data_IF_884093891591
#
_entry.id   IF_884093891591
#
_cell.length_a   1.000
_cell.length_b   1.000
_cell.length_c   1.000
_cell.angle_alpha   90.00
_cell.angle_beta   90.00
_cell.angle_gamma   90.00
#
_symmetry.space_group_name_H-M   'P 1'
#
loop_
_entity.id
_entity.type
_entity.pdbx_description
1 polymer ?
#
# COMPACT_ATOMS: atom_id res chain seq x y z
N UNK A 1 -13.85 24.06 -5.42
CA UNK A 1 -14.04 22.46 -6.83
C UNK A 1 -15.36 22.95 -6.84
N UNK A 2 -15.77 22.67 -7.91
CA UNK A 2 -17.50 22.54 -8.11
C UNK A 2 -17.79 21.18 -8.22
N UNK A 3 -19.12 20.92 -7.83
CA UNK A 3 -19.10 19.77 -7.05
C UNK A 3 -19.70 18.58 -8.54
N UNK A 4 -19.49 19.49 -9.56
CA UNK A 4 -19.56 18.53 -10.96
C UNK A 4 -18.20 17.89 -11.13
N UNK A 5 -17.32 18.03 -10.37
CA UNK A 5 -15.40 17.84 -11.05
C UNK A 5 -15.88 16.62 -9.96
N UNK A 6 -16.47 16.13 -8.90
CA UNK A 6 -16.82 15.12 -8.08
C UNK A 6 -16.75 14.21 -9.07
N UNK A 7 -15.73 12.64 -9.16
CA UNK A 7 -16.35 11.55 -9.66
C UNK A 7 -16.60 10.73 -8.72
N UNK A 8 -15.91 10.67 -7.95
CA UNK A 8 -15.29 9.27 -6.68
C UNK A 8 -16.07 9.51 -5.53
N UNK A 9 -16.08 8.73 -4.60
CA UNK A 9 -16.09 9.12 -3.28
C UNK A 9 -16.33 7.70 -2.16
N UNK A 10 -14.80 8.25 -1.91
CA UNK A 10 -14.35 6.41 -0.81
C UNK A 10 -14.80 6.69 0.57
N UNK A 11 -14.78 6.20 1.64
CA UNK A 11 -14.78 6.29 3.06
C UNK A 11 -14.37 4.84 3.53
N UNK A 12 -13.42 4.60 3.85
CA UNK A 12 -12.64 3.94 3.92
C UNK A 12 -11.30 4.24 5.56
N UNK A 13 -12.27 3.08 6.10
CA UNK A 13 -11.38 2.73 7.91
C UNK A 13 -10.04 2.52 7.67
N UNK A 14 -9.16 3.04 8.56
CA UNK A 14 -7.45 3.29 8.67
C UNK A 14 -7.28 1.48 9.30
N UNK A 15 -6.38 0.93 9.37
CA UNK A 15 -6.34 -0.40 9.93
C UNK A 15 -5.82 -0.02 11.69
N UNK A 16 -5.49 1.62 12.37
CA UNK A 16 -5.48 1.62 13.53
C UNK A 16 -6.70 1.84 14.35
N UNK A 17 -7.88 1.64 13.52
CA UNK A 17 -8.78 1.59 14.03
C UNK A 17 -9.13 3.07 14.84
N UNK A 18 -8.74 4.35 14.83
CA UNK A 18 -8.49 5.52 15.50
C UNK A 18 -9.06 6.36 14.00
N UNK A 19 -8.85 5.83 12.90
CA UNK A 19 -9.06 6.96 11.71
C UNK A 19 -9.44 6.45 10.82
N UNK A 20 -10.69 7.05 9.97
CA UNK A 20 -10.84 7.34 8.78
C UNK A 20 -10.65 7.81 7.90
N UNK A 21 -10.51 7.80 6.45
CA UNK A 21 -9.91 8.41 5.54
C UNK A 21 -10.78 8.66 4.87
N UNK A 22 -11.51 9.92 4.29
CA UNK A 22 -12.22 10.23 3.11
C UNK A 22 -11.94 11.04 1.94
N UNK A 23 -11.59 10.26 0.81
CA UNK A 23 -11.24 10.42 -0.63
C UNK A 23 -12.06 10.23 -1.41
N UNK A 24 -11.95 12.11 -2.18
CA UNK A 24 -12.45 12.06 -3.11
C UNK A 24 -11.45 12.37 -4.63
N UNK A 25 -12.52 12.19 -5.48
CA UNK A 25 -11.96 11.53 -6.82
C UNK A 25 -12.40 13.07 -7.51
N UNK A 26 -11.12 13.37 -8.15
CA UNK A 26 -11.70 15.02 -8.78
C UNK A 26 -11.46 14.96 -10.18
N UNK A 27 -12.09 15.78 -11.64
CA UNK A 27 -11.89 15.65 -12.42
C UNK A 27 -12.56 16.68 -13.42
N UNK A 28 -11.28 17.55 -13.32
CA UNK A 28 -10.59 17.71 -13.69
C UNK A 28 -9.54 17.38 -12.49
N UNK A 29 -8.30 17.16 -12.13
CA UNK A 29 -7.35 17.28 -11.02
C UNK A 29 -6.90 18.93 -10.24
N UNK A 30 -7.21 19.01 -9.33
CA UNK A 30 -6.84 20.27 -8.77
C UNK A 30 -5.27 20.26 -8.79
N UNK A 31 -4.81 21.79 -9.23
CA UNK A 31 -3.21 22.06 -9.25
C UNK A 31 -2.79 23.05 -8.19
N UNK A 32 -1.24 22.32 -8.00
CA UNK A 32 -0.92 23.45 -7.07
C UNK A 32 0.66 23.36 -7.91
N UNK A 33 0.87 24.66 -8.29
CA UNK A 33 2.05 24.65 -9.36
C UNK A 33 1.77 23.57 -10.65
N UNK A 34 2.78 23.07 -10.54
CA UNK A 34 3.25 22.04 -11.94
C UNK A 34 2.31 20.90 -11.34
N UNK A 35 2.09 20.42 -10.45
CA UNK A 35 1.62 19.45 -9.83
C UNK A 35 0.44 19.36 -10.10
N UNK A 36 -0.36 17.80 -10.55
CA UNK A 36 -1.78 18.21 -10.17
C UNK A 36 -2.32 16.76 -9.28
N UNK A 37 -3.30 16.78 -8.80
CA UNK A 37 -3.91 16.28 -7.53
C UNK A 37 -5.16 15.58 -7.77
N UNK A 38 -5.32 14.80 -8.70
CA UNK A 38 -6.42 13.82 -8.93
C UNK A 38 -7.57 13.34 -8.24
N UNK A 39 -6.91 13.01 -6.50
CA UNK A 39 -7.46 12.67 -5.51
C UNK A 39 -7.08 13.47 -4.50
N UNK A 40 -8.33 13.78 -3.39
CA UNK A 40 -8.19 14.58 -2.40
C UNK A 40 -8.20 13.61 -1.28
N UNK A 41 -7.38 13.48 -0.15
CA UNK A 41 -7.74 12.18 1.34
C UNK A 41 -7.10 13.44 2.19
N UNK A 42 -8.75 13.02 2.95
CA UNK A 42 -8.86 13.54 4.10
C UNK A 42 -8.65 12.50 5.38
N UNK A 43 -8.31 12.86 6.71
CA UNK A 43 -7.84 11.89 7.48
C UNK A 43 -8.70 12.26 8.88
N UNK A 44 -9.86 11.83 8.98
CA UNK A 44 -10.72 12.13 10.38
C UNK A 44 -10.17 11.00 11.85
N UNK A 45 -10.41 11.59 12.56
CA UNK A 45 -10.87 10.80 14.06
C UNK A 45 -12.20 10.34 13.69
N UNK A 46 -12.01 9.01 14.43
CA UNK A 46 -13.43 8.33 14.16
C UNK A 46 -14.28 8.48 15.53
N UNK A 47 -13.74 9.03 16.66
CA UNK A 47 -14.69 9.20 17.88
C UNK A 47 -15.15 11.12 17.90
N UNK A 48 -14.23 11.57 16.91
CA UNK A 48 -14.63 12.91 16.74
C UNK A 48 -15.93 13.67 15.90
N UNK A 49 -16.71 13.84 17.46
CA UNK A 49 -18.06 14.63 16.86
C UNK A 49 -18.52 16.00 16.44
N UNK A 50 -19.00 16.19 15.53
CA UNK A 50 -19.12 17.80 14.89
C UNK A 50 -20.95 18.25 15.35
N UNK A 51 -21.48 18.93 16.25
CA UNK A 51 -22.41 19.71 16.08
C UNK A 51 -22.65 20.78 15.25
N UNK A 52 -23.21 20.77 13.76
CA UNK A 52 -23.16 21.94 13.00
C UNK A 52 -24.98 21.96 12.78
N UNK A 53 -25.63 23.32 12.43
CA UNK A 53 -26.79 23.63 12.35
C UNK A 53 -26.08 23.98 10.51
N UNK A 54 -26.92 23.91 9.46
CA UNK A 54 -27.00 24.03 8.07
C UNK A 54 -27.08 25.70 7.79
N UNK A 55 -26.64 26.34 7.67
CA UNK A 55 -27.53 27.75 6.78
C UNK A 55 -27.95 28.08 5.50
N UNK A 56 -29.26 27.05 6.14
CA UNK A 56 -29.91 26.32 4.47
C UNK A 56 -31.55 26.67 5.13
N UNK A 57 -32.36 27.04 4.52
CA UNK A 57 -33.76 27.96 4.91
C UNK A 57 -34.44 26.10 4.82
N UNK A 58 -35.39 26.02 5.59
CA UNK A 58 -36.20 24.54 5.23
C UNK A 58 -36.66 24.52 4.17
N UNK A 59 -37.30 25.77 3.74
CA UNK A 59 -37.92 25.69 2.11
C UNK A 59 -37.13 24.52 1.01
N UNK A 60 -35.39 25.49 1.14
CA UNK A 60 -34.88 24.86 0.10
C UNK A 60 -34.26 23.49 0.39
N UNK A 61 -34.01 23.30 1.83
CA UNK A 61 -34.02 22.19 2.30
C UNK A 61 -35.17 21.24 1.86
N UNK A 62 -36.46 21.05 1.86
CA UNK A 62 -37.38 19.90 1.26
C UNK A 62 -37.18 20.53 -0.31
N UNK A 63 -37.18 21.37 -0.97
CA UNK A 63 -37.59 21.44 -2.57
C UNK A 63 -36.44 21.25 -3.12
N UNK A 64 -35.17 21.51 -3.01
CA UNK A 64 -33.80 20.88 -3.75
C UNK A 64 -33.03 20.04 -3.43
N UNK A 65 -33.12 19.38 -2.07
CA UNK A 65 -32.45 17.78 -1.38
C UNK A 65 -33.46 16.99 -1.03
N UNK A 66 -34.85 17.12 -1.26
CA UNK A 66 -35.43 16.16 -1.21
C UNK A 66 -35.79 15.51 0.46
N UNK A 67 -35.43 16.29 1.27
CA UNK A 67 -35.43 15.93 2.46
C UNK A 67 -34.23 15.01 3.19
N UNK A 68 -32.66 14.88 1.92
CA UNK A 68 -31.64 14.04 2.45
C UNK A 68 -30.68 14.56 3.16
N UNK A 69 -31.09 16.29 4.01
CA UNK A 69 -29.74 16.54 4.45
C UNK A 69 -30.67 17.14 5.77
N UNK A 70 -30.36 17.03 6.61
CA UNK A 70 -30.50 17.33 8.16
C UNK A 70 -30.80 18.97 8.30
N UNK A 71 -31.34 19.59 8.82
CA UNK A 71 -30.97 21.53 9.34
C UNK A 71 -29.90 20.97 10.40
N UNK A 72 -29.64 19.92 11.04
CA UNK A 72 -28.91 19.73 12.34
C UNK A 72 -28.20 18.30 12.18
N UNK A 73 -26.87 18.63 12.22
CA UNK A 73 -26.26 17.32 12.33
C UNK A 73 -26.05 17.10 13.80
N UNK A 74 -25.63 16.21 14.62
CA UNK A 74 -24.69 15.83 15.82
C UNK A 74 -24.42 14.37 15.48
N UNK A 75 -23.33 14.13 14.77
CA UNK A 75 -22.79 12.63 14.43
C UNK A 75 -21.01 12.78 14.49
N UNK A 76 -20.73 12.01 14.06
CA UNK A 76 -19.03 11.62 13.82
C UNK A 76 -18.94 12.38 12.83
N UNK A 77 -17.84 13.46 12.86
CA UNK A 77 -17.25 13.99 11.75
C UNK A 77 -17.51 13.77 10.13
N UNK A 78 -16.50 12.15 10.24
CA UNK A 78 -16.66 11.35 9.11
C UNK A 78 -17.97 11.68 8.05
N UNK A 79 -18.58 10.81 9.32
CA UNK A 79 -20.19 10.97 8.72
C UNK A 79 -21.00 12.05 8.08
N UNK A 80 -21.16 13.02 9.00
CA UNK A 80 -21.25 14.27 8.83
C UNK A 80 -20.91 14.92 6.84
N UNK A 81 -19.68 15.00 7.12
CA UNK A 81 -19.06 15.51 5.95
C UNK A 81 -18.94 14.32 4.36
N UNK A 82 -19.03 12.81 4.56
CA UNK A 82 -19.47 12.01 3.95
C UNK A 82 -20.64 12.48 2.90
N UNK A 83 -21.73 11.94 4.25
CA UNK A 83 -23.18 12.75 3.87
C UNK A 83 -23.50 13.95 3.02
N UNK A 84 -22.92 14.90 3.51
CA UNK A 84 -22.95 16.18 2.58
C UNK A 84 -22.25 16.62 1.55
N UNK A 85 -20.83 15.57 1.20
CA UNK A 85 -20.61 15.61 -0.05
C UNK A 85 -21.47 14.49 -1.04
N UNK A 86 -21.91 13.41 -0.58
CA UNK A 86 -22.76 12.32 -1.60
C UNK A 86 -23.99 12.93 -1.96
N UNK A 87 -24.97 14.17 -1.05
CA UNK A 87 -25.62 14.55 -1.49
C UNK A 87 -25.52 15.79 -2.28
N UNK A 88 -24.57 16.73 -2.07
CA UNK A 88 -24.50 17.83 -3.28
C UNK A 88 -23.63 17.31 -3.93
N UNK A 89 -22.98 16.29 -4.45
CA UNK A 89 -22.59 15.34 -5.90
C UNK A 89 -23.26 14.91 -6.20
N UNK A 90 -24.27 14.37 -5.92
CA UNK A 90 -25.11 13.04 -6.18
C UNK A 90 -24.25 11.60 -6.40
N UNK A 91 -23.39 12.09 -5.54
CA UNK A 91 -21.93 10.42 -5.91
C UNK A 91 -22.68 9.75 -5.13
N UNK A 92 -22.23 8.61 -5.21
CA UNK A 92 -22.64 6.93 -4.26
C UNK A 92 -21.28 7.12 -3.20
N UNK A 93 -20.73 6.59 -2.13
CA UNK A 93 -19.38 6.52 -1.50
C UNK A 93 -19.66 5.08 -1.34
N UNK A 94 -18.62 4.76 -1.90
CA UNK A 94 -18.19 3.92 -1.87
C UNK A 94 -17.18 3.61 -0.58
N UNK A 95 -17.58 2.44 0.29
CA UNK A 95 -17.20 1.94 1.37
C UNK A 95 -16.56 0.20 1.16
N UNK A 96 -15.62 -0.47 2.26
CA UNK A 96 -15.07 -1.91 1.84
C UNK A 96 -16.45 -2.51 2.09
N UNK A 97 -16.86 -3.53 1.22
CA UNK A 97 -17.61 -4.71 2.17
C UNK A 97 -17.50 -6.00 2.08
N UNK A 98 -16.88 -6.58 1.23
CA UNK A 98 -16.92 -7.78 1.30
C UNK A 98 -15.52 -8.71 0.98
N UNK A 99 -14.63 -7.77 1.28
CA UNK A 99 -13.28 -7.77 1.25
C UNK A 99 -12.73 -8.23 2.82
N UNK A 100 -12.23 -9.24 3.21
CA UNK A 100 -11.48 -9.34 4.97
C UNK A 100 -10.54 -9.84 4.83
N UNK A 101 -9.36 -9.22 5.46
CA UNK A 101 -7.99 -9.45 5.54
C UNK A 101 -8.19 -10.61 6.22
N UNK A 102 -6.83 -11.08 6.98
CA UNK A 102 -6.50 -12.46 7.83
C UNK A 102 -6.63 -12.06 9.02
N UNK A 103 -6.66 -10.96 9.19
CA UNK A 103 -7.00 -10.38 11.03
C UNK A 103 -8.08 -9.51 10.36
N UNK A 104 -9.28 -10.06 9.55
CA UNK A 104 -10.32 -9.17 9.69
C UNK A 104 -10.55 -7.78 9.45
N UNK A 105 -9.45 -7.21 8.68
CA UNK A 105 -9.69 -5.74 8.49
C UNK A 105 -10.10 -5.63 7.40
N UNK A 106 -10.71 -4.49 6.46
CA UNK A 106 -10.70 -4.00 5.10
C UNK A 106 -9.29 -3.69 4.09
N UNK A 107 -8.24 -3.85 4.80
CA UNK A 107 -7.14 -3.43 4.08
C UNK A 107 -6.09 -3.86 4.17
N UNK A 108 -4.88 -3.93 3.50
CA UNK A 108 -3.48 -4.64 3.32
C UNK A 108 -2.88 -3.74 3.72
N UNK A 109 -1.52 -3.65 4.53
CA UNK A 109 -0.59 -2.57 4.75
C UNK A 109 0.73 -3.32 3.45
N UNK A 110 1.04 -2.26 3.03
CA UNK A 110 1.47 -2.29 1.83
C UNK A 110 2.58 -1.06 1.68
N UNK A 111 3.55 -1.36 0.62
CA UNK A 111 4.59 -0.53 0.28
C UNK A 111 4.33 -0.04 -1.45
N UNK A 112 4.02 1.12 -1.92
CA UNK A 112 4.38 1.81 -2.96
C UNK A 112 5.87 2.28 -3.67
N UNK A 113 6.61 1.62 -4.21
CA UNK A 113 8.14 2.18 -4.43
C UNK A 113 8.16 2.66 -2.71
N UNK A 114 8.96 3.79 -3.09
CA UNK A 114 9.23 3.93 -1.14
C UNK A 114 8.62 4.61 -0.23
N UNK A 115 6.71 4.42 -0.66
CA UNK A 115 5.86 5.24 0.12
C UNK A 115 5.02 3.77 0.98
N UNK A 116 5.10 4.23 2.42
CA UNK A 116 4.27 3.03 2.94
C UNK A 116 3.03 3.53 2.85
N UNK A 117 1.62 2.75 2.84
CA UNK A 117 0.50 3.05 2.57
C UNK A 117 -0.68 1.72 3.10
N UNK A 118 -1.74 1.64 2.22
CA UNK A 118 -2.96 0.26 2.74
C UNK A 118 -3.82 0.16 1.13
N UNK A 119 -3.24 -0.79 0.48
CA UNK A 119 -4.33 -0.98 -0.36
C UNK A 119 -5.69 -1.88 0.30
N UNK A 120 -6.00 -1.00 -0.07
CA UNK A 120 -8.10 -1.43 0.04
C UNK A 120 -8.81 -2.19 -1.60
N UNK A 121 -8.98 -3.82 -1.47
CA UNK A 121 -9.73 -4.54 -2.36
C UNK A 121 -11.23 -4.05 -2.47
N UNK A 122 -11.87 -3.17 -3.10
CA UNK A 122 -12.85 -2.99 -3.52
C UNK A 122 -13.74 -3.44 -4.00
N UNK A 123 -14.76 -3.35 -4.36
CA UNK A 123 -16.17 -4.09 -5.22
C UNK A 123 -15.90 -3.93 -7.11
N UNK A 124 -15.36 -3.01 -7.06
CA UNK A 124 -15.21 -2.57 -8.51
C UNK A 124 -13.50 -1.80 -8.82
N UNK A 125 -13.13 -2.02 -7.57
CA UNK A 125 -11.17 -1.11 -8.04
C UNK A 125 -10.75 -1.63 -6.73
N UNK A 126 -9.25 -1.36 -6.64
CA UNK A 126 -8.33 -1.29 -5.88
C UNK A 126 -8.08 -0.01 -5.62
N UNK A 127 -7.59 0.22 -4.01
CA UNK A 127 -7.40 1.65 -3.99
C UNK A 127 -6.09 1.68 -2.81
N UNK A 128 -5.27 2.54 -3.01
CA UNK A 128 -4.19 2.42 -2.62
C UNK A 128 -4.21 4.11 -2.12
N UNK A 129 -3.94 4.48 -0.75
CA UNK A 129 -3.73 5.35 0.48
C UNK A 129 -2.27 5.06 1.46
N UNK A 130 -2.04 6.13 1.65
CA UNK A 130 -2.51 7.90 1.65
C UNK A 130 -1.85 8.27 -0.07
N UNK A 131 -0.48 7.94 -0.59
CA UNK A 131 0.23 8.44 -0.91
C UNK A 131 1.41 7.49 -1.88
N UNK A 132 1.34 8.15 -3.19
CA UNK A 132 0.31 8.49 -4.04
C UNK A 132 -0.58 7.86 -4.23
N UNK A 133 -2.19 8.74 -4.26
CA UNK A 133 -3.31 8.13 -4.02
C UNK A 133 -3.12 7.58 -5.83
N UNK A 134 -3.37 6.03 -5.43
CA UNK A 134 -3.76 5.12 -6.39
C UNK A 134 -5.03 4.41 -6.85
N UNK A 135 -5.78 4.77 -7.86
CA UNK A 135 -7.07 4.02 -8.26
C UNK A 135 -6.71 3.00 -9.77
N UNK A 136 -6.97 1.72 -8.81
CA UNK A 136 -7.21 0.71 -10.14
C UNK A 136 -8.35 0.21 -10.44
N UNK A 137 -8.78 0.45 -11.52
CA UNK A 137 -9.95 -0.19 -11.63
C UNK A 137 -10.10 -1.94 -12.30
N UNK A 138 -10.69 -2.32 -11.66
CA UNK A 138 -10.56 -3.95 -11.98
C UNK A 138 -11.26 -4.01 -13.33
N UNK A 139 -11.89 -3.36 -14.04
CA UNK A 139 -12.26 -3.50 -15.55
C UNK A 139 -10.94 -3.33 -16.64
N UNK A 140 -9.70 -2.87 -15.25
CA UNK A 140 -8.42 -2.05 -16.50
C UNK A 140 -7.07 -3.02 -16.36
N UNK A 141 -7.46 -3.76 -15.31
CA UNK A 141 -6.77 -5.10 -14.82
C UNK A 141 -6.61 -6.24 -15.99
N UNK A 142 -5.38 -6.50 -16.28
CA UNK A 142 -5.44 -7.41 -17.70
C UNK A 142 -4.98 -8.73 -16.88
N UNK A 143 -3.78 -8.86 -15.57
CA UNK A 143 -3.60 -10.07 -15.02
C UNK A 143 -2.91 -9.31 -13.48
N UNK A 144 -3.09 -10.32 -12.80
CA UNK A 144 -2.22 -9.88 -11.51
C UNK A 144 -1.04 -10.90 -11.09
N UNK A 145 -0.38 -10.61 -10.86
CA UNK A 145 1.35 -11.58 -10.29
C UNK A 145 1.76 -10.93 -8.90
N UNK A 146 1.77 -12.60 -8.31
CA UNK A 146 2.22 -12.64 -7.08
C UNK A 146 3.75 -13.06 -7.12
N UNK A 147 5.06 -12.14 -6.65
CA UNK A 147 6.10 -12.40 -6.37
C UNK A 147 6.44 -12.83 -5.22
N UNK A 148 7.49 -13.74 -5.04
CA UNK A 148 8.18 -13.47 -3.84
C UNK A 148 9.02 -12.62 -3.86
N UNK A 149 9.44 -12.21 -2.67
CA UNK A 149 10.56 -10.70 -2.28
C UNK A 149 12.18 -11.28 -2.98
N UNK A 150 12.06 -10.89 -4.24
CA UNK A 150 13.97 -11.18 -4.23
C UNK A 150 15.21 -10.74 -3.38
N UNK A 151 15.21 -12.17 -2.69
CA UNK A 151 16.72 -12.16 -1.46
C UNK A 151 16.68 -13.17 -1.29
N UNK A 152 18.23 -13.10 -1.32
CA UNK A 152 18.89 -14.77 -1.53
C UNK A 152 18.41 -15.80 -0.03
N UNK A 153 17.45 -15.37 0.32
CA UNK A 153 17.08 -16.48 1.91
C UNK A 153 15.84 -16.49 1.74
N UNK A 154 15.56 -17.53 1.87
CA UNK A 154 14.47 -18.48 1.71
C UNK A 154 13.25 -18.35 3.28
N UNK A 155 13.43 -16.56 3.75
CA UNK A 155 12.81 -16.39 4.82
C UNK A 155 12.16 -15.34 5.07
N UNK A 156 11.67 -15.08 3.60
CA UNK A 156 10.59 -13.55 3.54
C UNK A 156 9.77 -13.89 4.03
N UNK A 157 8.64 -12.98 5.23
CA UNK A 157 7.66 -13.19 5.48
C UNK A 157 6.43 -12.44 4.54
N UNK A 158 6.96 -11.60 3.73
CA UNK A 158 6.49 -11.10 2.64
C UNK A 158 5.99 -11.67 1.33
N UNK A 159 5.11 -10.92 0.75
CA UNK A 159 5.43 -10.97 -1.06
C UNK A 159 4.88 -9.67 -1.67
N UNK A 160 5.19 -9.53 -3.28
CA UNK A 160 5.59 -8.57 -4.14
C UNK A 160 4.05 -8.84 -4.71
N UNK A 161 3.34 -7.81 -5.16
CA UNK A 161 1.96 -7.91 -5.54
C UNK A 161 1.58 -6.62 -6.99
N UNK A 162 1.86 -7.55 -7.97
CA UNK A 162 2.06 -6.86 -9.39
C UNK A 162 0.83 -6.59 -10.27
N UNK A 163 0.09 -5.23 -10.50
CA UNK A 163 -0.81 -5.39 -11.31
C UNK A 163 -0.60 -4.63 -12.38
N UNK A 164 -0.69 -5.50 -13.72
CA UNK A 164 -0.43 -5.54 -14.76
C UNK A 164 -2.22 -4.85 -15.68
N UNK A 165 -1.81 -3.38 -16.19
CA UNK A 165 -2.70 -2.91 -16.72
C UNK A 165 -3.14 -3.11 -18.23
N UNK A 166 -4.18 -3.29 -18.95
CA UNK A 166 -4.78 -3.69 -20.14
C UNK A 166 -4.24 -2.18 -21.23
N UNK A 167 -3.40 -1.10 -20.53
CA UNK A 167 -2.98 0.18 -20.76
C UNK A 167 -1.55 -0.06 -21.39
N UNK A 168 -0.97 -1.54 -20.55
CA UNK A 168 0.27 -1.47 -20.46
C UNK A 168 1.02 -0.73 -19.42
N UNK A 169 0.78 0.06 -18.62
CA UNK A 169 0.83 0.81 -17.25
C UNK A 169 1.08 -0.76 -16.03
N UNK A 170 2.10 -0.60 -15.28
CA UNK A 170 2.22 -1.38 -14.06
C UNK A 170 2.26 -1.18 -12.59
N UNK A 171 1.41 -1.33 -11.88
CA UNK A 171 1.12 -1.01 -9.89
C UNK A 171 2.35 -2.45 -9.26
N UNK A 172 3.29 -2.24 -8.94
CA UNK A 172 3.95 -2.69 -8.00
C UNK A 172 3.55 -2.25 -6.51
N UNK A 173 3.21 -3.46 -5.74
CA UNK A 173 2.91 -3.59 -4.13
C UNK A 173 3.84 -4.05 -3.45
N UNK A 174 4.69 -3.60 -2.25
CA UNK A 174 5.57 -4.77 -1.82
C UNK A 174 5.22 -4.97 -0.66
N UNK A 175 6.04 -5.52 0.27
CA UNK A 175 5.82 -5.50 1.36
C UNK A 175 4.54 -6.56 1.91
N UNK A 176 4.20 -6.97 0.99
CA UNK A 176 3.00 -7.14 2.11
C UNK A 176 2.81 -8.97 3.07
N UNK A 177 2.08 -8.91 3.76
CA UNK A 177 2.28 -10.30 4.56
C UNK A 177 2.24 -11.38 3.82
N UNK A 178 2.82 -12.68 4.20
CA UNK A 178 2.29 -13.63 3.91
C UNK A 178 0.72 -14.12 3.81
N UNK A 179 0.79 -14.00 4.94
CA UNK A 179 -0.72 -14.48 6.03
C UNK A 179 -1.80 -13.71 5.26
N UNK A 180 -2.07 -12.77 4.42
CA UNK A 180 -3.11 -12.12 3.11
C UNK A 180 -3.30 -12.51 1.68
N UNK A 181 -2.11 -13.54 1.38
CA UNK A 181 -1.99 -14.02 0.14
C UNK A 181 -3.10 -14.79 0.03
N UNK A 182 -3.70 -15.51 1.03
CA UNK A 182 -4.57 -16.42 0.01
C UNK A 182 -6.29 -15.82 0.15
N UNK A 183 -6.30 -14.85 0.93
CA UNK A 183 -7.68 -14.39 1.44
C UNK A 183 -7.64 -12.84 -0.18
N UNK A 184 -6.27 -12.16 -0.77
CA UNK A 184 -6.06 -11.82 -1.95
C UNK A 184 -6.14 -12.59 -2.93
N UNK A 185 -6.07 -13.59 -3.22
CA UNK A 185 -5.96 -14.19 -4.10
C UNK A 185 -7.44 -14.71 -4.52
N UNK A 186 -8.21 -14.91 -3.62
CA UNK A 186 -9.76 -15.83 -3.59
C UNK A 186 -10.46 -14.59 -3.76
N UNK A 187 -10.32 -13.16 -3.26
CA UNK A 187 -10.86 -12.08 -3.42
C UNK A 187 -10.76 -11.95 -5.11
N UNK A 188 -9.27 -11.52 -5.92
CA UNK A 188 -9.33 -11.47 -6.70
C UNK A 188 -9.59 -12.27 -7.71
N UNK A 189 -9.57 -13.64 -7.96
CA UNK A 189 -10.61 -14.61 -8.28
C UNK A 189 -11.95 -14.50 -8.82
N UNK A 190 -12.50 -14.15 -7.13
CA UNK A 190 -14.03 -13.80 -7.34
C UNK A 190 -14.35 -12.37 -7.93
N UNK A 191 -13.22 -12.22 -8.66
CA UNK A 191 -13.70 -10.89 -9.28
C UNK A 191 -13.44 -10.93 -10.76
N UNK A 192 -13.27 -12.29 -10.78
CA UNK A 192 -12.79 -13.02 -12.52
C UNK A 192 -11.47 -12.03 -13.36
N UNK A 193 -10.56 -11.59 -12.27
CA UNK A 193 -9.08 -11.11 -13.14
C UNK A 193 -8.35 -12.49 -12.59
N UNK A 194 -7.41 -12.45 -13.85
CA UNK A 194 -6.51 -13.66 -13.77
C UNK A 194 -5.16 -13.45 -12.70
N UNK A 195 -4.83 -14.02 -12.33
CA UNK A 195 -4.14 -14.70 -11.61
C UNK A 195 -2.81 -15.64 -11.57
N UNK A 196 -1.44 -15.27 -11.75
CA UNK A 196 -0.22 -15.69 -11.88
C UNK A 196 0.37 -15.51 -10.54
N UNK A 197 0.83 -16.95 -10.10
CA UNK A 197 1.31 -17.09 -8.91
C UNK A 197 3.21 -17.90 -8.73
N UNK A 198 4.21 -16.58 -8.72
CA UNK A 198 5.59 -17.29 -9.37
C UNK A 198 6.04 -17.31 -7.72
N UNK A 199 5.30 -17.48 -6.74
CA UNK A 199 6.13 -18.07 -5.46
C UNK A 199 5.75 -19.17 -5.29
N UNK A 200 5.34 -20.23 -6.20
CA UNK A 200 5.27 -21.51 -6.03
C UNK A 200 6.30 -22.36 -6.85
N UNK A 201 6.52 -21.49 -7.77
CA UNK A 201 7.50 -22.33 -8.94
C UNK A 201 9.22 -23.10 -8.84
N UNK A 202 9.11 -23.01 -7.48
CA UNK A 202 10.72 -23.34 -7.05
C UNK A 202 10.50 -24.21 -5.28
N UNK A 203 9.64 -25.20 -5.23
CA UNK A 203 9.24 -26.29 -4.65
C UNK A 203 8.49 -26.91 -3.90
N UNK A 204 7.56 -27.72 -4.48
CA UNK A 204 6.75 -28.44 -4.22
C UNK A 204 7.78 -29.37 -3.34
N UNK A 205 8.24 -29.12 -2.27
CA UNK A 205 8.43 -30.26 -0.94
C UNK A 205 7.12 -30.19 -0.24
N UNK A 206 6.34 -31.33 -0.54
CA UNK A 206 5.01 -31.56 0.43
C UNK A 206 5.28 -31.99 1.27
N UNK A 207 5.36 -31.21 2.84
CA UNK A 207 5.81 -31.35 4.18
C UNK A 207 5.12 -32.80 4.70
N UNK A 208 4.26 -33.81 3.85
CA UNK A 208 4.31 -35.43 3.74
C UNK A 208 5.15 -35.97 3.16
N UNK A 209 6.55 -35.39 2.45
CA UNK A 209 6.93 -36.71 2.22
C UNK A 209 8.21 -36.43 2.81
N UNK A 210 8.77 -35.73 4.03
CA UNK A 210 9.53 -35.76 4.66
C UNK A 210 9.20 -36.46 5.84
N UNK A 211 8.56 -36.77 6.25
CA UNK A 211 7.57 -37.58 7.39
C UNK A 211 7.36 -39.37 6.83
N UNK A 212 7.74 -39.59 5.99
CA UNK A 212 7.73 -40.93 5.23
C UNK A 212 9.12 -41.37 5.02
N UNK A 213 9.85 -40.76 4.88
CA UNK A 213 11.33 -41.15 5.32
C UNK A 213 12.04 -41.33 6.62
N UNK A 214 11.25 -40.96 7.94
CA UNK A 214 12.14 -41.22 8.96
C UNK A 214 11.37 -41.71 10.06
N UNK A 215 10.66 -42.95 9.30
CA UNK A 215 10.01 -44.05 10.35
C UNK A 215 9.75 -45.09 9.20
N UNK A 216 10.54 -46.27 9.27
CA UNK A 216 10.87 -47.77 9.51
C UNK A 216 11.67 -48.05 9.88
N UNK A 217 12.43 -48.10 10.86
CA UNK A 217 13.41 -48.94 11.34
C UNK A 217 12.91 -51.03 11.11
N UNK A 218 13.07 -50.96 9.77
CA UNK A 218 13.38 -53.14 10.41
C UNK A 218 13.97 -53.58 9.13
N UNK A 219 14.69 -54.87 9.00
CA UNK A 219 15.64 -55.69 8.54
C UNK A 219 16.62 -55.26 7.54
N UNK A 220 17.86 -55.63 7.99
CA UNK A 220 18.61 -56.86 6.83
C UNK A 220 19.27 -56.69 5.69
N UNK A 221 19.74 -55.69 5.03
CA UNK A 221 20.39 -56.18 3.95
C UNK A 221 21.83 -55.95 3.85
N UNK A 222 23.10 -55.74 3.71
CA UNK A 222 24.34 -56.00 3.44
C UNK A 222 24.26 -55.38 1.90
N UNK A 223 24.06 -54.26 1.40
CA UNK A 223 25.01 -54.17 -0.33
C UNK A 223 25.96 -52.51 -0.25
N UNK A 224 27.33 -53.38 -0.36
CA UNK A 224 28.17 -52.52 -0.14
C UNK A 224 28.16 -51.49 -1.71
N UNK A 225 28.91 -49.93 -1.42
CA UNK A 225 28.53 -49.16 -2.47
C UNK A 225 30.26 -49.78 -3.65
N UNK A 226 29.29 -49.07 -4.84
CA UNK A 226 30.70 -49.28 -5.86
C UNK A 226 31.77 -48.35 -5.76
N UNK A 227 32.67 -48.18 -5.02
CA UNK A 227 34.28 -47.89 -5.49
C UNK A 227 34.34 -48.07 -6.56
N UNK A 228 34.29 -46.34 -7.31
CA UNK A 228 35.01 -46.26 -8.84
C UNK A 228 36.08 -45.67 -8.45
N UNK A 229 37.33 -45.96 -8.35
CA UNK A 229 38.81 -45.84 -7.94
C UNK A 229 38.68 -44.53 -8.98
N UNK A 230 39.43 -43.64 -8.85
CA UNK A 230 40.31 -42.80 -9.68
C UNK A 230 41.42 -42.04 -8.50
N UNK A 231 42.57 -42.97 -8.73
CA UNK A 231 43.76 -42.35 -8.05
C UNK A 231 44.15 -41.39 -8.64
N UNK A 232 45.29 -40.45 -7.70
CA UNK A 232 46.12 -39.55 -7.92
C UNK A 232 46.14 -38.81 -6.71
N UNK A 233 48.06 -39.35 -6.08
CA UNK A 233 48.42 -38.89 -4.85
C UNK A 233 48.99 -37.18 -4.89
N UNK A 234 48.77 -36.69 -3.86
CA UNK A 234 49.47 -35.74 -3.81
C UNK A 234 49.41 -35.29 -2.30
N UNK A 235 50.39 -35.03 -1.41
CA UNK A 235 50.73 -35.13 -0.11
C UNK A 235 50.46 -33.67 0.72
N UNK A 236 49.84 -33.68 1.92
CA UNK A 236 50.60 -32.70 3.09
C UNK A 236 50.15 -31.25 3.50
N UNK A 237 49.44 -31.20 4.82
CA UNK A 237 49.97 -30.46 5.84
C UNK A 237 48.83 -29.53 5.91
N UNK A 238 48.19 -29.29 7.11
CA UNK A 238 47.96 -28.56 8.22
C UNK A 238 47.68 -26.91 7.68
N UNK A 239 46.00 -26.95 8.23
CA UNK A 239 45.93 -25.74 9.78
C UNK A 239 44.71 -25.36 10.37
N UNK A 240 44.16 -25.67 11.14
CA UNK A 240 43.05 -25.59 11.83
C UNK A 240 43.31 -24.33 12.68
N UNK A 241 42.55 -23.37 12.22
CA UNK A 241 42.24 -21.97 13.03
C UNK A 241 41.14 -21.49 12.66
N UNK A 242 40.17 -20.94 13.00
CA UNK A 242 39.67 -20.70 14.49
C UNK A 242 39.61 -19.25 13.93
N UNK A 243 37.86 -18.80 13.91
CA UNK A 243 37.69 -17.52 14.30
C UNK A 243 37.92 -16.38 14.27
N UNK A 244 37.77 -15.43 13.92
CA UNK A 244 36.50 -14.51 14.07
C UNK A 244 36.46 -12.86 13.67
N UNK A 245 35.13 -12.39 13.32
CA UNK A 245 34.80 -10.81 13.27
C UNK A 245 35.55 -9.67 13.22
N UNK A 246 35.09 -8.87 12.07
CA UNK A 246 35.74 -7.62 11.72
C UNK A 246 34.58 -6.77 12.75
N UNK A 247 35.55 -5.64 12.57
CA UNK A 247 35.37 -4.69 13.82
C UNK A 247 36.68 -3.56 14.08
N UNK A 248 36.95 -3.10 12.84
CA UNK A 248 37.04 -1.44 13.43
C UNK A 248 37.33 -0.09 12.49
N UNK A 249 36.24 0.18 12.36
CA UNK A 249 35.85 1.48 11.27
C UNK A 249 37.30 2.62 12.20
N UNK A 250 37.99 3.11 11.22
CA UNK A 250 38.50 4.41 11.27
C UNK A 250 38.03 5.45 11.21
N UNK A 251 37.49 6.35 12.10
CA UNK A 251 36.98 8.04 12.26
C UNK A 251 38.58 8.65 11.95
N UNK A 252 38.56 9.00 10.95
CA UNK A 252 39.71 10.63 10.04
C UNK A 252 39.15 11.70 9.96
N UNK A 253 39.38 12.76 10.90
CA UNK A 253 39.53 14.13 10.92
C UNK A 253 39.80 14.78 9.38
N UNK A 254 38.88 15.53 8.95
CA UNK A 254 39.32 16.27 8.29
C UNK A 254 38.28 17.78 8.22
N UNK A 255 38.72 19.09 8.37
CA UNK A 255 38.12 20.38 9.15
C UNK A 255 38.18 20.48 7.40
N UNK A 256 37.06 21.32 7.45
CA UNK A 256 36.91 22.40 6.31
C UNK A 256 36.28 23.55 6.75
N UNK A 257 36.85 24.26 7.72
CA UNK A 257 36.31 25.69 7.86
C UNK A 257 35.43 26.80 6.58
N UNK A 258 34.47 26.97 6.65
CA UNK A 258 33.64 27.79 5.98
C UNK A 258 32.97 29.13 6.89
N UNK A 259 33.76 29.89 6.93
CA UNK A 259 32.85 31.66 7.48
C UNK A 259 31.75 31.74 6.59
N UNK A 260 31.39 33.14 6.90
CA UNK A 260 30.43 34.00 6.51
C UNK A 260 28.89 34.07 6.59
N UNK A 261 28.46 34.05 7.22
CA UNK A 261 27.83 35.65 7.44
C UNK A 261 26.92 36.06 7.27
N UNK A 262 25.67 36.27 7.91
CA UNK A 262 23.99 36.93 7.80
C UNK A 262 23.83 37.94 6.80
N UNK A 263 22.81 37.82 5.85
CA UNK A 263 22.23 39.66 5.83
C UNK A 263 20.46 39.51 5.73
N UNK A 264 20.03 39.56 7.01
CA UNK A 264 18.60 39.83 7.32
C UNK A 264 18.23 40.96 6.93
N UNK A 265 18.12 41.57 5.89
CA UNK A 265 17.89 43.24 5.56
C UNK A 265 17.25 43.31 4.28
N UNK A 266 16.41 42.71 3.49
CA UNK A 266 15.72 43.26 2.24
C UNK A 266 14.63 43.83 2.80
N UNK A 267 14.71 45.56 2.81
CA UNK A 267 13.77 46.39 3.28
C UNK A 267 13.19 46.59 1.60
N UNK A 268 11.73 47.17 1.68
CA UNK A 268 11.37 46.97 0.38
C UNK A 268 11.82 48.28 -0.82
N UNK A 269 11.99 47.84 -1.92
CA UNK A 269 11.84 49.33 -2.92
C UNK A 269 10.73 48.94 -3.05
N UNK A 270 9.74 49.93 -2.97
CA UNK A 270 8.49 50.47 -3.66
C UNK A 270 9.03 51.31 -5.10
N UNK A 271 8.54 51.15 -6.22
CA UNK A 271 9.09 52.19 -7.29
C UNK A 271 7.39 52.52 -7.59
N UNK A 272 7.39 53.86 -7.40
CA UNK A 272 6.50 54.57 -7.59
C UNK A 272 6.83 55.63 -8.59
N UNK A 273 6.87 55.49 -9.83
CA UNK A 273 7.12 56.76 -10.95
C UNK A 273 5.66 57.89 -11.02
N UNK A 274 6.31 59.26 -10.12
CA UNK A 274 5.37 60.49 -10.90
C UNK A 274 6.15 61.17 -11.67
N UNK A 275 5.89 61.61 -13.09
CA UNK A 275 5.24 62.77 -13.85
C UNK A 275 6.68 63.03 -14.43
N UNK A 276 6.38 62.66 -15.88
CA UNK A 276 6.54 63.68 -16.64
C UNK A 276 5.20 63.03 -18.03
#
# INVERSE_FOLDING_TARGET
IQYTSIIKLFLLPKLDEIHTMFVIGLDPPIRQGQTRYPFLVMQFVKDEETDVVLNIDEEVLNTQYDGKLEPKYEAPTYEVVSTLFKVLSQRKVTVPNKYRSHHSVSAVKCSMKANEGYLYPLEKCFLFIPKPTTFIPNVDIDNVIFSRVSGNLSTSRTFDLRFNMKSGVDYQFSSINREEYNNLESFIQSKGIKTSNEMNDDGAISYDQLDAELGEDDDDNEVLPPRRNRGGDFKDDMDIDEDSVDEDFQDGDTDSDVEEEFDENYAGGATSSEDD
#
